data_IF_265021040548
#
_entry.id   IF_265021040548
#
_cell.length_a   1.000
_cell.length_b   1.000
_cell.length_c   1.000
_cell.angle_alpha   90.00
_cell.angle_beta   90.00
_cell.angle_gamma   90.00
#
_symmetry.space_group_name_H-M   'P 1'
#
loop_
_entity.id
_entity.type
_entity.pdbx_description
1 polymer ?
#
# COMPACT_ATOMS: atom_id res chain seq x y z
N UNK A 1 20.14 -21.88 0.09
CA UNK A 1 19.00 -21.79 1.15
C UNK A 1 17.88 -20.19 0.47
N UNK A 2 17.21 -19.93 -0.72
CA UNK A 2 17.07 -19.39 -1.51
C UNK A 2 15.66 -20.19 -2.41
N UNK A 3 14.41 -19.97 -1.56
CA UNK A 3 13.52 -20.58 -2.23
C UNK A 3 12.11 -20.28 -1.75
N UNK A 4 12.19 -19.60 -0.57
CA UNK A 4 10.90 -19.45 0.28
C UNK A 4 9.96 -17.87 -0.19
N UNK A 5 10.69 -16.99 -0.97
CA UNK A 5 10.33 -15.96 -1.18
C UNK A 5 8.80 -15.47 -1.67
N UNK A 6 8.82 -16.62 -2.60
CA UNK A 6 7.20 -16.59 -4.14
C UNK A 6 6.57 -17.12 -3.47
N UNK A 7 6.70 -17.85 -2.09
CA UNK A 7 4.91 -18.14 -2.27
C UNK A 7 3.85 -17.14 -1.45
N UNK A 8 4.66 -16.40 -0.98
CA UNK A 8 3.97 -15.61 -0.43
C UNK A 8 2.94 -14.44 -1.15
N UNK A 9 3.21 -14.05 -1.75
CA UNK A 9 2.97 -13.36 -3.51
C UNK A 9 1.63 -13.93 -4.00
N UNK A 10 1.66 -15.38 -4.13
CA UNK A 10 0.65 -16.50 -4.77
C UNK A 10 -0.67 -16.62 -3.80
N UNK A 11 -0.21 -16.83 -2.66
CA UNK A 11 -0.97 -16.96 -1.21
C UNK A 11 -1.77 -15.79 -0.83
N UNK A 12 -1.76 -14.41 -0.92
CA UNK A 12 -1.95 -13.65 -0.31
C UNK A 12 -2.89 -12.89 -1.51
N UNK A 13 -2.26 -12.70 -2.73
CA UNK A 13 -2.91 -11.98 -4.15
C UNK A 13 -2.46 -10.79 -3.84
N UNK A 14 -1.73 -10.06 -2.40
CA UNK A 14 -1.12 -8.97 -2.22
C UNK A 14 -0.10 -8.29 -2.99
N UNK A 15 -0.04 -7.15 -3.46
CA UNK A 15 1.01 -6.75 -3.98
C UNK A 15 2.38 -6.36 -2.44
N UNK A 16 3.21 -5.61 -2.41
CA UNK A 16 4.44 -5.55 -1.80
C UNK A 16 3.84 -3.85 -1.34
N UNK A 17 3.29 -3.33 -2.18
CA UNK A 17 2.87 -1.80 -1.12
C UNK A 17 1.42 -2.05 -0.64
N UNK A 18 0.39 -2.71 -1.42
CA UNK A 18 -1.03 -3.32 -0.50
C UNK A 18 -0.54 -3.77 1.01
N UNK A 19 0.91 -4.65 1.04
CA UNK A 19 1.68 -5.36 2.35
C UNK A 19 1.73 -4.03 3.05
N UNK A 20 2.90 -3.28 2.65
CA UNK A 20 3.11 -1.81 3.75
C UNK A 20 1.87 -0.92 3.91
N UNK A 21 1.05 -0.84 3.24
CA UNK A 21 -0.31 0.43 3.64
C UNK A 21 -0.96 -0.77 4.52
N UNK A 22 -1.03 -2.01 4.73
CA UNK A 22 -1.75 -2.73 5.89
C UNK A 22 -0.67 -2.31 7.38
N UNK A 23 0.68 -2.87 7.03
CA UNK A 23 1.15 -2.46 7.93
C UNK A 23 1.29 -1.00 8.84
N UNK A 24 1.61 -0.23 8.15
CA UNK A 24 0.95 1.40 8.36
C UNK A 24 -0.53 1.39 8.86
N UNK A 25 -1.61 1.14 8.22
CA UNK A 25 -2.37 1.35 8.92
C UNK A 25 -3.06 0.63 10.27
N UNK A 26 -2.06 -0.90 10.85
CA UNK A 26 -1.80 -1.06 12.20
C UNK A 26 -1.55 -0.39 12.69
N UNK A 27 -0.44 0.22 12.03
CA UNK A 27 0.35 0.95 13.03
C UNK A 27 -0.57 2.39 13.73
N UNK A 28 -0.94 2.96 12.71
CA UNK A 28 -2.38 3.99 12.84
C UNK A 28 -2.84 3.60 13.97
N UNK A 29 -3.82 2.61 13.81
CA UNK A 29 -4.61 2.04 14.78
C UNK A 29 -4.52 2.09 16.01
N UNK A 30 -3.71 1.19 16.40
CA UNK A 30 -2.83 1.31 17.84
C UNK A 30 -2.61 2.82 17.93
N UNK A 31 -1.78 3.94 16.78
CA UNK A 31 -2.26 5.17 17.80
C UNK A 31 -3.71 6.04 18.14
N UNK A 32 -4.43 4.92 17.68
CA UNK A 32 -5.79 6.28 17.77
C UNK A 32 -6.00 6.94 16.57
N UNK A 33 -4.99 6.98 15.50
CA UNK A 33 -5.07 7.68 14.27
C UNK A 33 -5.93 7.95 13.19
N UNK A 34 -6.73 6.34 13.21
CA UNK A 34 -7.12 6.34 12.31
C UNK A 34 -8.76 5.45 12.94
N UNK A 35 -9.63 6.17 12.20
CA UNK A 35 -11.23 5.71 12.78
C UNK A 35 -11.92 4.44 11.72
N UNK A 36 -11.74 3.84 12.55
CA UNK A 36 -13.08 2.32 11.95
C UNK A 36 -13.69 2.80 11.02
N UNK A 37 -14.62 4.01 11.22
CA UNK A 37 -15.73 4.33 10.59
C UNK A 37 -14.98 4.88 8.91
N UNK A 38 -13.88 5.59 8.80
CA UNK A 38 -13.11 5.68 7.73
C UNK A 38 -12.17 4.56 6.93
N UNK A 39 -12.02 3.89 7.52
CA UNK A 39 -11.35 2.38 6.83
C UNK A 39 -12.85 1.77 6.00
N UNK A 40 -13.99 1.25 6.88
CA UNK A 40 -15.43 0.94 5.86
C UNK A 40 -15.76 2.66 4.86
N UNK A 41 -15.69 3.09 4.70
CA UNK A 41 -16.10 3.62 3.91
C UNK A 41 -15.27 3.92 3.09
N UNK A 42 -13.88 4.12 2.98
CA UNK A 42 -12.53 3.56 2.03
C UNK A 42 -12.68 2.34 1.48
N UNK A 43 -13.57 0.92 2.39
CA UNK A 43 -13.19 -0.26 1.79
C UNK A 43 -14.42 0.14 0.52
N UNK A 44 -15.64 0.60 0.71
CA UNK A 44 -17.08 0.47 0.10
C UNK A 44 -16.73 1.97 -1.00
N UNK A 45 -15.12 2.47 -1.23
CA UNK A 45 -15.12 3.10 -2.50
C UNK A 45 -14.95 2.39 -3.78
N UNK A 46 -15.86 2.50 -4.64
CA UNK A 46 -14.90 2.17 -6.24
C UNK A 46 -13.64 1.69 -6.17
N UNK A 47 -12.46 0.79 -6.41
CA UNK A 47 -11.51 0.52 -6.90
C UNK A 47 -11.15 1.56 -8.07
N UNK A 48 -10.16 2.38 -7.79
CA UNK A 48 -10.26 3.69 -8.89
C UNK A 48 -8.94 2.65 -9.80
N UNK A 49 -9.50 2.65 -11.37
CA UNK A 49 -9.51 1.90 -12.17
C UNK A 49 -7.43 2.10 -12.27
N UNK A 50 -6.79 0.89 -11.99
CA UNK A 50 -5.26 1.21 -11.74
C UNK A 50 -4.72 1.69 -12.87
N UNK A 51 -4.02 2.93 -12.94
CA UNK A 51 -3.49 3.64 -13.74
C UNK A 51 -2.48 2.38 -14.61
N UNK A 52 -2.51 2.21 -15.34
CA UNK A 52 -1.05 1.41 -16.26
C UNK A 52 -0.16 2.27 -16.46
N UNK A 53 0.97 1.64 -15.54
CA UNK A 53 2.35 2.94 -15.47
C UNK A 53 2.03 4.44 -15.84
N UNK A 54 1.68 5.51 -14.72
CA UNK A 54 1.64 6.37 -15.07
C UNK A 54 3.07 6.84 -15.45
N UNK A 55 3.06 7.32 -16.66
CA UNK A 55 4.49 8.01 -17.01
C UNK A 55 4.90 9.13 -15.96
N UNK A 56 5.30 9.38 -14.85
CA UNK A 56 5.47 10.39 -13.82
C UNK A 56 6.48 10.95 -14.56
N UNK A 57 6.61 12.79 -14.10
CA UNK A 57 7.66 13.12 -14.61
C UNK A 57 8.88 12.70 -14.01
N UNK A 58 9.89 13.11 -14.84
CA UNK A 58 11.36 12.97 -14.27
C UNK A 58 11.04 13.54 -13.07
N UNK A 59 11.99 13.42 -12.21
CA UNK A 59 12.17 13.79 -10.42
C UNK A 59 11.01 14.07 -10.13
N UNK A 60 9.86 13.14 -9.98
CA UNK A 60 8.59 12.86 -8.95
C UNK A 60 9.14 12.31 -7.69
N UNK A 61 10.47 11.90 -7.69
CA UNK A 61 11.11 11.05 -6.63
C UNK A 61 12.15 11.86 -5.86
N UNK A 62 12.37 13.08 -6.57
CA UNK A 62 13.66 13.90 -6.25
C UNK A 62 13.44 14.13 -5.03
N UNK A 63 14.71 13.51 -4.14
CA UNK A 63 14.64 14.14 -2.52
C UNK A 63 15.48 15.08 -2.38
N UNK A 64 15.44 16.71 -2.60
CA UNK A 64 16.24 17.69 -2.16
C UNK A 64 16.94 17.22 -0.86
N UNK A 65 17.87 16.98 -0.82
CA UNK A 65 18.98 17.29 0.57
C UNK A 65 19.44 18.32 0.74
N UNK A 66 19.12 19.23 1.22
CA UNK A 66 19.77 20.44 1.65
C UNK A 66 20.59 20.31 3.17
#
# INVERSE_FOLDING_TARGET
SHGRLLLSHVHSCLSPQSICALICLDAWSKLGLVKNSDVLKVSAMPDIPGDGEMVLEDEWDAIELH
#
